data_IF_615443436404
#
_entry.id   IF_615443436404
#
_cell.length_a   1.000
_cell.length_b   1.000
_cell.length_c   1.000
_cell.angle_alpha   90.00
_cell.angle_beta   90.00
_cell.angle_gamma   90.00
#
_symmetry.space_group_name_H-M   'P 1'
#
loop_
_entity.id
_entity.type
_entity.pdbx_description
1 polymer ?
#
# COMPACT_ATOMS: atom_id res chain seq x y z
N UNK A 1 -23.73 -26.48 -3.06
CA UNK A 1 -23.97 -27.16 -1.84
C UNK A 1 -25.70 -26.78 -1.56
N UNK A 2 -26.28 -26.00 -1.89
CA UNK A 2 -27.92 -26.16 -1.57
C UNK A 2 -28.83 -27.04 -2.28
N UNK A 3 -28.51 -27.06 -3.85
CA UNK A 3 -29.18 -28.03 -4.46
C UNK A 3 -28.99 -29.31 -4.21
N UNK A 4 -27.81 -29.85 -3.14
CA UNK A 4 -27.87 -30.93 -2.43
C UNK A 4 -28.33 -30.99 -1.37
N UNK A 5 -28.67 -30.17 -0.65
CA UNK A 5 -28.96 -29.93 0.51
C UNK A 5 -27.78 -29.73 1.77
N UNK A 6 -26.60 -29.59 1.31
CA UNK A 6 -25.56 -29.38 2.20
C UNK A 6 -25.67 -27.80 3.06
N UNK A 7 -26.63 -26.91 2.80
CA UNK A 7 -26.56 -25.61 3.33
C UNK A 7 -28.18 -25.25 2.74
N UNK A 8 -28.57 -24.42 3.63
CA UNK A 8 -30.18 -24.00 3.43
C UNK A 8 -29.96 -22.28 2.99
N UNK A 9 -29.19 -21.70 2.40
CA UNK A 9 -29.37 -20.33 1.98
C UNK A 9 -28.68 -20.87 0.64
N UNK A 10 -29.36 -19.94 0.10
CA UNK A 10 -28.94 -20.07 -1.82
C UNK A 10 -27.68 -18.82 -2.29
N UNK A 11 -27.68 -17.85 -1.27
CA UNK A 11 -26.71 -16.86 -1.50
C UNK A 11 -25.72 -16.91 -0.25
N UNK A 12 -24.28 -17.50 -0.61
CA UNK A 12 -23.19 -17.41 0.57
C UNK A 12 -23.29 -16.03 0.89
N UNK A 13 -23.67 -14.72 0.81
CA UNK A 13 -23.28 -13.62 1.48
C UNK A 13 -24.55 -12.88 1.88
N UNK A 14 -24.89 -12.00 3.14
CA UNK A 14 -26.10 -11.53 2.55
C UNK A 14 -25.74 -10.05 2.21
N UNK A 15 -24.06 -9.47 2.83
CA UNK A 15 -24.11 -8.61 2.39
C UNK A 15 -22.29 -8.58 1.89
N UNK A 16 -21.97 -8.06 0.55
CA UNK A 16 -20.27 -7.43 0.74
C UNK A 16 -19.59 -6.39 0.57
N UNK A 17 -18.80 -5.91 1.13
CA UNK A 17 -18.13 -4.79 1.75
C UNK A 17 -16.22 -5.08 0.65
N UNK A 18 -16.69 -4.36 -0.64
CA UNK A 18 -14.91 -4.79 -1.52
C UNK A 18 -14.34 -3.72 -0.68
N UNK A 19 -12.94 -4.02 -0.44
CA UNK A 19 -12.15 -3.34 0.06
C UNK A 19 -11.53 -2.40 -0.74
N UNK A 20 -11.07 -1.11 -1.14
CA UNK A 20 -9.88 -0.07 -1.84
C UNK A 20 -8.41 -0.90 -1.69
N UNK A 21 -7.96 -0.50 -3.18
CA UNK A 21 -7.03 -1.14 -3.02
C UNK A 21 -5.89 -0.34 -1.92
N UNK A 22 -4.94 -0.99 -1.97
CA UNK A 22 -3.85 -0.58 -1.46
C UNK A 22 -2.51 -0.40 -2.34
N UNK A 23 -2.10 1.28 -2.61
CA UNK A 23 -0.74 1.40 -3.62
C UNK A 23 0.23 1.57 -2.75
N UNK A 24 1.21 0.61 -2.96
CA UNK A 24 2.76 1.35 -3.19
C UNK A 24 3.67 2.16 -4.25
N UNK A 25 4.07 2.78 -3.44
CA UNK A 25 5.00 3.84 -4.94
C UNK A 25 6.21 2.78 -5.78
N UNK A 26 6.27 2.77 -6.85
CA UNK A 26 7.10 2.05 -7.65
C UNK A 26 7.80 3.06 -8.75
N UNK A 27 8.82 2.24 -8.73
CA UNK A 27 9.64 3.03 -9.51
C UNK A 27 10.07 2.08 -10.99
N UNK A 28 10.28 2.79 -11.96
CA UNK A 28 10.36 1.96 -13.46
C UNK A 28 11.33 2.96 -13.78
N UNK A 29 11.91 1.80 -15.14
CA UNK A 29 13.08 2.63 -15.97
C UNK A 29 12.21 3.41 -17.06
N UNK A 30 13.34 3.69 -17.87
CA UNK A 30 12.52 4.02 -19.02
C UNK A 30 12.21 2.53 -20.27
N UNK A 31 12.68 1.67 -19.64
CA UNK A 31 12.61 0.49 -20.51
C UNK A 31 11.01 -0.35 -19.84
N UNK A 32 10.67 0.30 -18.69
CA UNK A 32 9.68 -0.25 -17.84
C UNK A 32 9.78 -1.08 -16.87
N UNK A 33 11.12 -1.97 -16.54
CA UNK A 33 11.42 -2.46 -15.30
C UNK A 33 11.31 -1.38 -14.38
N UNK A 34 10.64 -2.53 -13.58
CA UNK A 34 10.21 -2.21 -12.05
C UNK A 34 11.81 -2.62 -10.96
N UNK A 35 12.36 -1.10 -10.05
CA UNK A 35 13.07 -1.22 -9.74
C UNK A 35 13.26 -1.52 -8.11
N UNK A 36 13.66 -2.34 -7.35
CA UNK A 36 13.88 -2.62 -6.15
C UNK A 36 14.05 -1.36 -5.51
N UNK A 37 13.30 -0.95 -4.21
CA UNK A 37 13.25 0.28 -3.59
C UNK A 37 15.09 0.29 -3.11
N UNK A 38 15.48 -0.76 -2.73
CA UNK A 38 16.90 -0.85 -2.31
C UNK A 38 17.78 -0.03 -3.49
N UNK A 39 17.61 -0.18 -4.36
CA UNK A 39 18.34 0.58 -5.38
C UNK A 39 18.19 1.50 -6.05
N UNK A 40 17.23 2.79 -5.43
CA UNK A 40 16.67 4.03 -5.61
C UNK A 40 17.19 4.53 -4.72
N UNK A 41 17.64 5.88 -5.20
CA UNK A 41 17.84 6.86 -4.67
C UNK A 41 16.70 7.88 -4.75
N UNK A 42 16.18 8.55 -4.00
CA UNK A 42 15.00 10.16 -3.70
C UNK A 42 16.13 11.09 -3.65
N UNK A 43 16.05 11.84 -5.02
CA UNK A 43 16.41 13.19 -4.89
C UNK A 43 15.69 14.24 -4.72
N UNK A 44 14.32 14.27 -5.37
CA UNK A 44 13.26 15.20 -4.83
C UNK A 44 12.12 14.30 -4.41
N UNK A 45 10.90 15.51 -4.49
CA UNK A 45 9.42 14.64 -4.30
C UNK A 45 8.76 13.89 -5.37
N UNK A 46 9.76 14.00 -6.49
CA UNK A 46 8.71 13.26 -7.87
C UNK A 46 10.28 13.21 -8.84
N UNK A 47 11.34 12.71 -8.11
CA UNK A 47 12.50 12.63 -8.82
C UNK A 47 13.26 11.49 -8.38
N UNK A 48 13.54 9.89 -8.21
CA UNK A 48 14.43 9.32 -8.49
C UNK A 48 15.08 8.98 -9.42
N UNK A 49 16.06 8.67 -8.47
CA UNK A 49 17.44 7.84 -9.83
C UNK A 49 17.94 6.58 -9.56
N UNK A 50 18.13 5.72 -10.05
CA UNK A 50 18.88 4.19 -10.29
C UNK A 50 20.75 4.33 -9.40
N UNK A 51 20.53 3.53 -7.95
CA UNK A 51 22.09 4.03 -7.47
C UNK A 51 22.99 3.49 -8.47
N UNK A 52 22.94 2.90 -9.34
CA UNK A 52 23.88 2.23 -10.46
C UNK A 52 24.21 3.24 -11.55
N UNK A 53 23.35 2.83 -12.29
CA UNK A 53 22.99 3.15 -13.02
C UNK A 53 22.96 5.01 -13.77
N UNK A 54 22.51 5.37 -12.82
CA UNK A 54 22.21 7.38 -12.22
C UNK A 54 21.23 7.31 -13.55
N UNK A 55 20.10 6.76 -13.92
CA UNK A 55 18.94 6.89 -14.69
C UNK A 55 17.82 7.26 -13.82
N UNK A 56 17.38 7.98 -14.34
CA UNK A 56 16.17 8.67 -13.87
C UNK A 56 15.14 8.03 -13.82
N UNK A 57 14.66 7.70 -12.56
CA UNK A 57 13.23 6.44 -12.66
C UNK A 57 11.76 7.26 -12.42
N UNK A 58 10.88 6.46 -12.97
CA UNK A 58 9.47 6.97 -13.07
C UNK A 58 9.04 6.64 -12.24
N UNK A 59 8.53 7.17 -11.24
CA UNK A 59 7.83 7.37 -9.68
C UNK A 59 6.22 7.07 -10.02
N UNK A 60 5.85 6.12 -9.75
CA UNK A 60 3.99 5.70 -9.24
C UNK A 60 3.57 5.85 -8.61
N UNK A 61 2.30 5.29 -8.46
CA UNK A 61 1.98 4.69 -7.28
C UNK A 61 0.42 3.44 -8.09
N UNK A 62 1.11 2.35 -7.63
CA UNK A 62 -0.24 0.72 -7.99
C UNK A 62 -0.22 0.08 -7.44
N UNK A 63 -0.98 -0.23 -7.52
CA UNK A 63 -1.65 -1.80 -6.00
C UNK A 63 -0.19 -2.18 -6.43
N UNK A 64 -0.21 -2.65 -4.72
CA UNK A 64 0.89 -3.50 -3.91
C UNK A 64 1.34 -5.12 -4.35
N UNK A 65 2.46 -5.40 -5.12
CA UNK A 65 2.40 -6.71 -5.43
C UNK A 65 4.19 -6.94 -5.79
N UNK A 66 4.30 -8.10 -5.68
CA UNK A 66 5.87 -8.65 -5.06
C UNK A 66 6.61 -8.78 -6.18
N UNK A 67 6.12 -8.25 -7.74
CA UNK A 67 6.73 -8.53 -9.07
C UNK A 67 6.93 -6.37 -8.68
N UNK A 68 6.73 -6.06 -8.15
CA UNK A 68 6.74 -4.16 -8.44
C UNK A 68 7.38 -3.83 -7.25
N UNK A 69 7.85 -4.75 -6.78
CA UNK A 69 9.16 -4.40 -5.73
C UNK A 69 8.31 -2.75 -4.54
N UNK A 70 7.03 -2.76 -4.56
CA UNK A 70 6.57 -1.59 -3.93
C UNK A 70 5.85 -2.55 -2.09
N UNK A 71 5.86 -3.74 -1.82
CA UNK A 71 4.98 -3.85 -0.19
C UNK A 71 5.54 -3.66 0.19
N UNK A 72 4.76 -3.32 1.45
CA UNK A 72 5.58 -3.10 2.77
C UNK A 72 5.13 -4.10 3.50
N UNK A 73 6.21 -4.87 3.97
CA UNK A 73 5.89 -5.81 4.93
C UNK A 73 5.18 -5.43 6.22
N UNK A 74 3.82 -5.77 6.39
CA UNK A 74 2.95 -5.04 7.80
C UNK A 74 4.05 -5.45 9.67
N UNK A 75 4.45 -6.32 9.33
CA UNK A 75 5.75 -6.66 10.46
C UNK A 75 6.34 -5.80 10.84
N UNK A 76 7.16 -4.92 9.93
CA UNK A 76 7.85 -3.89 10.22
C UNK A 76 7.42 -2.68 10.56
N UNK A 77 6.13 -2.23 10.20
CA UNK A 77 5.16 -1.02 10.43
C UNK A 77 4.71 -0.96 11.89
N UNK A 78 4.47 -2.76 12.60
CA UNK A 78 4.11 -3.36 13.43
C UNK A 78 5.04 -2.70 14.37
N UNK A 79 6.39 -3.58 14.26
CA UNK A 79 7.49 -3.39 15.01
C UNK A 79 8.15 -2.23 15.55
N UNK A 80 8.11 -1.29 14.53
CA UNK A 80 8.16 0.03 14.16
C UNK A 80 7.43 1.04 15.33
N UNK A 81 6.15 0.91 14.77
CA UNK A 81 4.91 1.86 15.62
C UNK A 81 4.06 1.41 16.87
N UNK A 82 3.78 -0.34 17.00
CA UNK A 82 2.85 -1.02 17.39
C UNK A 82 1.55 -1.19 17.13
N UNK A 83 0.88 -2.69 17.38
CA UNK A 83 -0.64 -2.75 16.40
C UNK A 83 -1.44 -1.91 16.48
N UNK A 84 -1.96 -1.31 17.92
CA UNK A 84 -2.76 -0.50 17.60
C UNK A 84 -2.48 0.57 16.93
N UNK A 85 -1.92 1.23 16.84
CA UNK A 85 -1.02 2.61 15.94
C UNK A 85 -1.85 2.11 14.36
N UNK A 86 -0.81 0.61 14.15
CA UNK A 86 -1.04 0.19 12.96
C UNK A 86 -2.35 0.09 12.29
N UNK A 87 -3.56 -0.44 13.52
CA UNK A 87 -5.00 -0.55 12.96
C UNK A 87 -5.37 1.10 12.51
N UNK A 88 -4.92 1.80 13.84
CA UNK A 88 -5.70 3.28 13.70
C UNK A 88 -5.23 4.04 12.21
N UNK A 89 -4.02 3.33 11.79
CA UNK A 89 -3.72 4.33 10.58
C UNK A 89 -4.58 3.49 9.22
N UNK A 90 -4.50 2.45 9.61
CA UNK A 90 -5.37 1.58 7.93
C UNK A 90 -6.99 1.89 8.16
N UNK A 91 -7.30 2.31 9.02
CA UNK A 91 -8.79 2.78 9.43
C UNK A 91 -9.23 4.36 9.29
N UNK A 92 -7.76 5.13 8.98
CA UNK A 92 -7.91 6.45 9.21
C UNK A 92 -7.42 7.02 7.51
N UNK A 93 -7.47 8.03 7.61
CA UNK A 93 -7.12 9.33 6.21
C UNK A 93 -8.64 8.67 4.74
N UNK A 94 -8.91 7.50 4.78
CA UNK A 94 -9.46 6.65 3.27
C UNK A 94 -10.88 6.28 4.02
N UNK A 95 -12.03 6.15 3.12
CA UNK A 95 -12.85 5.43 3.16
C UNK A 95 -12.60 3.63 2.73
N UNK A 96 -12.71 2.97 3.22
CA UNK A 96 -12.50 1.48 3.06
C UNK A 96 -13.03 1.17 1.48
N UNK A 97 -13.43 1.89 1.08
CA UNK A 97 -13.62 1.37 -0.36
C UNK A 97 -12.97 2.11 -1.39
N UNK A 98 -11.94 2.85 -0.71
CA UNK A 98 -11.61 4.19 -1.65
C UNK A 98 -10.03 3.79 -1.99
N UNK A 99 -9.61 3.66 -3.10
CA UNK A 99 -7.83 3.72 -3.23
C UNK A 99 -7.16 4.49 -1.99
N UNK A 100 -5.70 4.03 -1.61
CA UNK A 100 -5.10 4.14 -0.74
C UNK A 100 -3.47 4.11 -1.16
N UNK A 101 -3.02 5.45 -1.16
CA UNK A 101 -1.95 5.55 -1.22
C UNK A 101 -0.66 5.19 0.37
N UNK A 102 0.01 4.14 0.16
CA UNK A 102 0.51 4.26 1.65
C UNK A 102 1.71 4.33 1.71
N UNK A 103 2.33 4.60 2.95
CA UNK A 103 3.57 5.77 2.96
C UNK A 103 4.05 4.74 4.62
N UNK A 104 4.92 4.05 4.79
CA UNK A 104 5.55 3.57 6.35
C UNK A 104 5.93 4.79 7.01
N UNK A 105 6.37 5.89 6.52
CA UNK A 105 6.99 7.14 6.88
C UNK A 105 6.06 8.49 7.54
N UNK A 106 4.85 8.04 8.15
CA UNK A 106 3.97 9.10 8.87
C UNK A 106 4.38 9.79 9.37
N UNK A 107 4.99 11.13 9.20
CA UNK A 107 5.51 12.30 10.07
C UNK A 107 4.10 12.09 11.78
N UNK A 108 5.00 11.82 12.71
CA UNK A 108 3.94 11.76 13.68
C UNK A 108 3.16 12.83 13.95
N UNK A 109 3.78 14.25 13.40
CA UNK A 109 2.83 15.50 13.32
C UNK A 109 2.11 15.64 12.26
N UNK A 110 1.89 14.71 11.73
CA UNK A 110 0.74 14.89 10.64
C UNK A 110 -0.84 14.34 11.18
N UNK A 111 -0.63 13.22 12.12
CA UNK A 111 -1.46 12.41 13.15
C UNK A 111 -1.94 13.22 14.10
N UNK A 112 -1.28 13.98 14.46
CA UNK A 112 -1.41 15.23 16.11
C UNK A 112 -2.97 16.41 15.26
N UNK A 113 -2.80 16.46 13.49
CA UNK A 113 -3.54 17.63 13.31
C UNK A 113 -4.84 16.71 13.45
N UNK A 114 -5.32 15.21 13.82
CA UNK A 114 -6.48 14.54 13.88
C UNK A 114 -7.13 14.80 15.26
N UNK A 115 -6.42 16.03 16.21
CA UNK A 115 -7.20 16.34 17.49
C UNK A 115 -7.38 17.13 17.75
N UNK A 116 -7.71 18.37 16.56
CA UNK A 116 -8.84 19.74 16.60
C UNK A 116 -10.18 19.29 15.35
#
# INVERSE_FOLDING_TARGET
>A
MHSKGFCTSIEPFKRFIPIGMVQGKTYKTSTGQYVAKDNVTIVDKNTAIHCVTKEILQMNWEKMSKSKYNGIDPQEVIDQYGVDFTRILMLTFVHPRSLRNFNCNYNLFLLLKMKR
#
